data_IF_196120952983
#
_entry.id   IF_196120952983
#
_cell.length_a   1.000
_cell.length_b   1.000
_cell.length_c   1.000
_cell.angle_alpha   90.00
_cell.angle_beta   90.00
_cell.angle_gamma   90.00
#
_symmetry.space_group_name_H-M   'P 1'
#
loop_
_entity.id
_entity.type
_entity.pdbx_description
1 polymer ?
#
# COMPACT_ATOMS: atom_id res chain seq x y z
N UNK A 1 -14.94 -14.23 17.06
CA UNK A 1 -13.56 -14.81 16.01
C UNK A 1 -14.09 -14.20 15.13
N UNK A 2 -13.50 -13.26 14.86
CA UNK A 2 -13.62 -12.64 12.70
C UNK A 2 -12.69 -13.71 12.17
N UNK A 3 -13.49 -14.54 11.43
CA UNK A 3 -12.84 -15.62 10.62
C UNK A 3 -12.07 -14.72 9.37
N UNK A 4 -10.46 -14.80 10.15
CA UNK A 4 -9.69 -14.08 8.41
C UNK A 4 -9.83 -13.91 7.61
N UNK A 5 -10.40 -14.96 6.85
CA UNK A 5 -10.88 -15.71 5.70
C UNK A 5 -11.68 -14.85 4.84
N UNK A 6 -12.58 -13.80 5.54
CA UNK A 6 -13.44 -12.72 5.20
C UNK A 6 -13.21 -11.05 4.88
N UNK A 7 -12.58 -11.08 5.92
CA UNK A 7 -11.69 -9.43 5.24
C UNK A 7 -11.38 -8.73 4.43
N UNK A 8 -10.38 -9.56 3.21
CA UNK A 8 -9.57 -9.48 2.00
C UNK A 8 -10.70 -9.10 0.88
N UNK A 9 -11.85 -9.83 1.05
CA UNK A 9 -12.79 -9.80 -0.55
C UNK A 9 -13.18 -7.87 -0.05
N UNK A 10 -14.07 -8.09 0.89
CA UNK A 10 -14.40 -6.66 1.52
C UNK A 10 -13.80 -5.49 1.54
N UNK A 11 -12.41 -5.81 1.66
CA UNK A 11 -11.48 -4.55 1.95
C UNK A 11 -10.84 -4.71 0.38
N UNK A 12 -10.93 -5.09 -0.34
CA UNK A 12 -10.87 -5.12 -1.54
C UNK A 12 -11.92 -4.55 -2.91
N UNK A 13 -13.17 -4.73 -2.02
CA UNK A 13 -14.24 -4.12 -2.76
C UNK A 13 -14.44 -2.40 -2.47
N UNK A 14 -14.36 -2.11 -1.13
CA UNK A 14 -14.19 -0.95 -0.58
C UNK A 14 -13.39 -0.17 -1.14
N UNK A 15 -11.89 -0.17 -1.51
CA UNK A 15 -10.84 0.36 -1.99
C UNK A 15 -11.05 0.58 -3.51
N UNK A 16 -12.65 -0.60 -4.37
CA UNK A 16 -12.63 -0.22 -5.54
C UNK A 16 -13.70 0.57 -5.44
N UNK A 17 -14.63 0.53 -4.60
CA UNK A 17 -16.06 1.67 -4.74
C UNK A 17 -15.36 2.51 -4.33
N UNK A 18 -14.78 3.32 -3.12
CA UNK A 18 -14.56 4.45 -2.41
C UNK A 18 -13.37 5.16 -2.51
N UNK A 19 -12.80 6.07 -3.39
CA UNK A 19 -11.63 6.20 -4.03
C UNK A 19 -10.78 7.62 -2.79
N UNK A 20 -11.64 7.60 -2.11
CA UNK A 20 -11.37 8.58 -0.74
C UNK A 20 -10.44 6.93 0.43
N UNK A 21 -11.22 6.37 0.29
CA UNK A 21 -10.47 5.30 1.21
C UNK A 21 -9.48 4.10 0.95
N UNK A 22 -9.57 4.29 -1.03
CA UNK A 22 -8.36 4.30 -1.05
C UNK A 22 -7.27 5.05 -0.95
N UNK A 23 -7.30 6.09 -1.37
CA UNK A 23 -6.16 7.48 -1.18
C UNK A 23 -6.02 7.30 0.50
N UNK A 24 -6.67 7.20 1.65
CA UNK A 24 -6.40 6.71 2.69
C UNK A 24 -5.48 5.54 2.96
N UNK A 25 -5.81 3.82 2.29
CA UNK A 25 -4.66 3.09 2.37
C UNK A 25 -3.40 3.73 1.66
N UNK A 26 -3.23 4.22 0.66
CA UNK A 26 -2.28 4.31 -0.20
C UNK A 26 -1.32 5.34 1.01
N UNK A 27 -1.87 6.26 2.03
CA UNK A 27 -1.56 7.14 3.00
C UNK A 27 -0.94 6.25 3.79
N UNK A 28 -1.68 5.41 3.84
CA UNK A 28 -1.24 4.66 5.23
C UNK A 28 0.09 3.70 5.17
N UNK A 29 -0.11 3.47 3.76
CA UNK A 29 1.04 2.53 3.14
C UNK A 29 2.51 3.31 3.03
N UNK A 30 2.00 4.55 2.89
CA UNK A 30 3.08 5.32 2.86
C UNK A 30 3.73 5.39 4.23
N UNK A 31 3.09 5.91 5.75
CA UNK A 31 3.44 5.92 6.82
C UNK A 31 4.16 5.07 7.05
N UNK A 32 3.83 3.43 6.91
CA UNK A 32 4.11 1.78 6.98
C UNK A 32 5.75 1.77 6.55
N UNK A 33 5.48 2.44 5.37
CA UNK A 33 6.79 2.41 4.98
C UNK A 33 7.87 3.44 5.33
N UNK A 34 7.38 4.50 5.93
CA UNK A 34 8.33 5.25 6.41
C UNK A 34 9.26 4.89 8.04
N UNK A 35 7.91 4.20 8.59
CA UNK A 35 8.37 3.60 9.87
C UNK A 35 8.92 2.48 9.35
N UNK A 36 10.00 1.83 8.32
CA UNK A 36 10.03 0.60 7.92
C UNK A 36 8.96 -0.78 8.43
N UNK A 37 7.93 -0.58 8.54
CA UNK A 37 7.07 -1.94 8.28
C UNK A 37 6.62 -1.93 6.46
N UNK A 38 7.84 -2.68 6.34
CA UNK A 38 7.47 -2.64 5.01
C UNK A 38 6.50 -3.92 4.36
N UNK A 39 6.51 -5.37 5.21
CA UNK A 39 5.51 -6.38 5.39
C UNK A 39 3.90 -5.72 5.01
N UNK A 40 3.39 -4.72 6.19
CA UNK A 40 2.32 -3.87 6.46
C UNK A 40 2.38 -3.03 5.20
N UNK A 41 3.12 -2.11 4.91
CA UNK A 41 2.98 -1.59 2.87
C UNK A 41 2.57 -2.57 2.41
N UNK A 42 3.15 -3.42 2.09
CA UNK A 42 3.23 -4.63 1.18
C UNK A 42 1.92 -5.51 1.00
N UNK A 43 1.14 -5.21 2.57
CA UNK A 43 0.00 -5.97 2.08
C UNK A 43 -1.28 -4.79 2.02
N UNK A 44 -0.80 -3.41 2.47
CA UNK A 44 -2.23 -2.27 1.92
C UNK A 44 -1.74 -2.38 0.49
N UNK A 45 -0.40 -2.03 -0.03
CA UNK A 45 -0.75 -2.02 -1.45
C UNK A 45 -1.05 -3.11 -1.88
N UNK A 46 -0.42 -4.21 -2.31
CA UNK A 46 -1.62 -5.44 -2.53
C UNK A 46 -3.30 -5.22 -2.81
N UNK A 47 -3.77 -5.25 -1.65
CA UNK A 47 -5.40 -5.03 -1.04
C UNK A 47 -5.28 -3.85 -2.87
N UNK A 48 -5.01 -2.62 -2.67
CA UNK A 48 -5.30 -1.61 -3.60
C UNK A 48 -5.03 -2.00 -4.96
N UNK A 49 -3.68 -2.61 -5.01
CA UNK A 49 -3.49 -3.03 -6.86
C UNK A 49 -4.71 -4.26 -6.87
N UNK A 50 -5.26 -5.39 -6.05
CA UNK A 50 -5.99 -5.99 -6.44
C UNK A 50 -7.49 -5.57 -6.25
N UNK A 51 -8.10 -3.95 -5.74
CA UNK A 51 -9.21 -3.65 -5.23
C UNK A 51 -9.52 -3.00 -6.65
N UNK A 52 -8.61 -1.90 -6.72
CA UNK A 52 -8.63 -0.26 -7.62
C UNK A 52 -8.04 -0.75 -9.21
N UNK A 53 -6.86 -0.72 -9.19
CA UNK A 53 -5.99 -0.91 -10.41
C UNK A 53 -5.80 -2.24 -10.79
N UNK A 54 -5.08 -3.15 -10.70
CA UNK A 54 -5.50 -3.86 -11.29
C UNK A 54 -3.85 -4.49 -11.55
N UNK A 55 -3.28 -5.69 -11.30
CA UNK A 55 -1.73 -6.07 -11.89
C UNK A 55 -1.20 -5.63 -13.05
N UNK A 56 -1.79 -5.24 -14.12
CA UNK A 56 -1.26 -4.83 -15.51
C UNK A 56 -1.24 -3.25 -15.71
N UNK A 57 -2.25 -2.46 -15.10
CA UNK A 57 -2.06 -0.92 -15.13
C UNK A 57 -0.61 -0.61 -14.00
N UNK A 58 -0.59 -1.35 -12.91
CA UNK A 58 0.40 -1.37 -11.79
C UNK A 58 2.21 -1.46 -12.64
N UNK A 59 1.96 -2.84 -12.77
CA UNK A 59 3.02 -3.33 -13.95
C UNK A 59 3.98 -2.34 -15.07
N UNK A 60 2.51 -0.97 -15.83
CA UNK A 60 3.01 -0.73 -16.63
C UNK A 60 3.55 0.71 -15.59
N UNK A 61 2.61 1.33 -14.91
CA UNK A 61 2.89 2.45 -14.63
C UNK A 61 4.53 2.41 -13.56
N UNK A 62 5.01 0.70 -12.98
CA UNK A 62 5.81 0.38 -12.28
C UNK A 62 6.98 0.58 -13.20
N UNK A 63 7.11 0.38 -14.72
CA UNK A 63 7.92 -0.18 -15.16
C UNK A 63 8.36 -1.12 -14.92
N UNK A 64 7.74 -2.24 -14.88
CA UNK A 64 8.10 -3.66 -14.07
C UNK A 64 7.38 -4.98 -15.01
N UNK A 65 8.01 -6.10 -14.92
CA UNK A 65 7.50 -7.25 -16.00
C UNK A 65 6.08 -7.36 -15.29
N UNK A 66 4.70 -8.08 -15.61
CA UNK A 66 3.60 -8.14 -14.71
C UNK A 66 4.46 -9.88 -13.77
N UNK A 67 4.47 -10.48 -13.93
CA UNK A 67 5.04 -11.56 -12.86
C UNK A 67 6.09 -11.38 -11.95
N UNK A 68 6.78 -10.09 -11.97
CA UNK A 68 7.59 -9.73 -11.04
C UNK A 68 6.50 -9.17 -9.87
N UNK A 69 5.79 -8.00 -10.85
CA UNK A 69 4.98 -7.39 -9.79
C UNK A 69 4.19 -8.32 -8.83
N UNK A 70 3.63 -9.24 -9.36
CA UNK A 70 2.99 -10.19 -8.80
C UNK A 70 3.94 -10.96 -7.83
N UNK A 71 4.82 -11.80 -8.35
CA UNK A 71 5.81 -12.37 -7.41
C UNK A 71 5.96 -11.19 -5.98
N UNK A 72 6.10 -9.92 -6.31
CA UNK A 72 7.11 -8.89 -5.31
C UNK A 72 5.58 -8.46 -3.95
N UNK A 73 4.52 -8.73 -4.67
CA UNK A 73 3.05 -8.70 -3.99
C UNK A 73 2.70 -9.84 -3.09
N UNK A 74 3.36 -10.77 -3.08
CA UNK A 74 2.92 -12.20 -2.55
C UNK A 74 3.03 -12.35 -1.02
N UNK A 75 2.50 -12.93 -0.10
CA UNK A 75 2.76 -12.81 1.17
C UNK A 75 3.96 -13.30 1.76
N UNK A 76 4.16 -14.39 0.84
CA UNK A 76 5.61 -15.43 0.90
C UNK A 76 7.01 -15.10 0.75
N UNK A 77 7.20 -13.75 -0.21
CA UNK A 77 7.93 -13.06 -0.34
C UNK A 77 8.52 -11.89 0.74
N UNK A 78 9.75 -11.49 0.70
CA UNK A 78 10.16 -10.45 1.92
C UNK A 78 9.85 -9.44 0.82
N UNK A 79 9.30 -8.65 1.74
CA UNK A 79 9.52 -7.04 1.45
C UNK A 79 10.45 -5.72 1.44
N UNK A 80 10.85 -5.54 0.73
CA UNK A 80 12.33 -4.88 0.42
C UNK A 80 11.82 -3.34 0.33
N UNK A 81 12.56 -2.59 1.19
CA UNK A 81 11.95 -1.11 0.94
C UNK A 81 12.05 -0.64 -0.57
N UNK A 82 13.13 -0.88 -1.29
CA UNK A 82 13.02 -0.72 -2.78
C UNK A 82 11.74 -1.29 -3.57
N UNK A 83 11.31 -2.15 -3.35
CA UNK A 83 10.13 -2.62 -3.90
C UNK A 83 8.72 -2.31 -3.36
N UNK A 84 8.75 -2.12 -2.23
CA UNK A 84 7.73 -1.14 -1.62
C UNK A 84 7.50 -0.01 -1.86
N UNK A 85 8.74 0.80 -2.49
CA UNK A 85 8.49 2.25 -3.06
C UNK A 85 8.58 1.97 -4.45
N UNK A 86 9.00 1.10 -5.19
CA UNK A 86 8.35 1.29 -6.63
C UNK A 86 6.51 0.65 -6.89
N UNK A 87 6.03 0.40 -5.69
CA UNK A 87 4.83 -0.31 -5.74
C UNK A 87 4.02 1.05 -5.35
N UNK A 88 4.09 1.78 -4.40
CA UNK A 88 3.75 2.89 -3.31
C UNK A 88 4.07 4.55 -4.95
N UNK A 89 4.98 4.22 -5.24
CA UNK A 89 5.07 5.51 -6.37
C UNK A 89 4.14 5.12 -7.34
N UNK A 90 4.24 4.04 -7.64
CA UNK A 90 3.50 3.58 -8.70
C UNK A 90 1.44 3.48 -8.74
N UNK A 91 1.16 3.12 -7.35
CA UNK A 91 -0.01 3.35 -7.29
C UNK A 91 -0.55 4.79 -6.75
N UNK A 92 -0.06 5.39 -6.13
CA UNK A 92 0.31 7.41 -6.10
C UNK A 92 -0.08 7.90 -7.11
N UNK A 93 0.98 7.76 -8.43
CA UNK A 93 0.74 8.29 -9.46
C UNK A 93 -0.69 7.85 -10.42
N UNK A 94 -1.37 6.57 -10.31
CA UNK A 94 -2.77 5.88 -11.01
C UNK A 94 -3.43 6.42 -9.94
N UNK A 95 -3.41 6.88 -8.80
CA UNK A 95 -4.69 7.63 -7.55
C UNK A 95 -4.49 9.18 -8.21
N UNK A 96 -3.91 9.61 -8.87
CA UNK A 96 -3.43 10.92 -8.87
C UNK A 96 -3.26 11.80 -7.60
N UNK A 97 -2.49 10.75 -6.41
CA UNK A 97 -2.30 11.81 -5.69
C UNK A 97 -0.68 11.89 -5.34
N UNK A 98 -0.20 13.21 -4.65
CA UNK A 98 1.04 13.35 -4.18
C UNK A 98 0.85 13.39 -2.46
N UNK A 99 1.78 12.30 -1.85
CA UNK A 99 2.23 11.90 -0.46
C UNK A 99 3.04 13.69 -0.36
N UNK A 100 2.97 14.03 0.98
CA UNK A 100 4.22 14.75 1.79
C UNK A 100 4.26 14.32 3.18
N UNK A 101 5.06 14.49 3.05
CA UNK A 101 6.12 14.11 4.62
C UNK A 101 6.46 15.50 5.28
N UNK A 102 5.70 15.29 6.73
CA UNK A 102 6.14 16.41 7.17
C UNK A 102 6.85 15.96 8.39
N UNK A 103 7.65 16.45 9.19
CA UNK A 103 8.22 15.79 10.50
C UNK A 103 7.22 16.35 11.42
N UNK A 104 7.12 15.05 12.39
CA UNK A 104 6.28 15.01 13.80
C UNK A 104 6.34 16.14 14.43
N UNK A 105 5.89 16.98 15.15
CA UNK A 105 5.84 17.82 16.06
C UNK A 105 6.09 16.92 17.61
N UNK A 106 7.83 17.04 17.72
CA UNK A 106 7.97 16.06 19.33
C UNK A 106 6.83 15.79 20.08
N UNK A 107 6.03 16.60 20.42
CA UNK A 107 4.63 16.60 21.52
C UNK A 107 3.84 15.14 21.08
N UNK A 108 3.60 15.05 19.98
CA UNK A 108 2.86 14.13 19.34
C UNK A 108 3.69 13.06 19.51
N UNK A 109 5.15 12.89 18.77
CA UNK A 109 5.92 11.68 19.16
C UNK A 109 5.98 10.94 20.39
N UNK A 110 6.34 11.72 21.29
CA UNK A 110 6.22 11.31 22.63
C UNK A 110 5.00 10.55 23.18
N UNK A 111 3.92 10.98 22.37
CA UNK A 111 2.31 10.01 22.94
C UNK A 111 2.33 9.15 22.25
N UNK A 112 3.13 8.56 20.60
CA UNK A 112 2.64 7.47 20.38
C UNK A 112 3.34 6.14 20.59
N UNK A 113 4.62 6.77 21.53
CA UNK A 113 5.52 5.52 22.48
C UNK A 113 5.00 5.14 23.68
N UNK A 114 3.87 6.16 23.79
CA UNK A 114 3.17 5.43 25.40
C UNK A 114 1.80 4.24 25.29
#
# INVERSE_FOLDING_TARGET
>A
MISTHSVWPELEADVGADPTYRDLMIAEAGTAFLEGEFEVARGLLRTVVRGAFGYDSVAAAASLPRAKLVRALRRSEPASAATVRVVLTAVSRLAGIRLQVEPARLEEAAQAAE
#
